data_IF_190474619058
#
_entry.id   IF_190474619058
#
_cell.length_a   1.000
_cell.length_b   1.000
_cell.length_c   1.000
_cell.angle_alpha   90.00
_cell.angle_beta   90.00
_cell.angle_gamma   90.00
#
_symmetry.space_group_name_H-M   'P 1'
#
loop_
_entity.id
_entity.type
_entity.pdbx_description
1 polymer ?
#
# COMPACT_ATOMS: atom_id res chain seq x y z
N UNK A 1 2.23 -7.91 7.94
CA UNK A 1 2.62 -7.62 6.37
C UNK A 1 3.77 -6.25 6.51
N UNK A 2 4.99 -6.69 6.09
CA UNK A 2 5.50 -5.20 6.26
C UNK A 2 5.67 -4.17 4.65
N UNK A 3 5.51 -2.98 4.75
CA UNK A 3 4.69 -2.11 3.67
C UNK A 3 6.30 -1.54 3.87
N UNK A 4 6.83 -0.79 2.38
CA UNK A 4 7.49 0.32 2.35
C UNK A 4 7.06 1.24 1.00
N UNK A 5 6.78 2.03 1.28
CA UNK A 5 6.01 3.82 0.48
C UNK A 5 7.15 4.56 0.19
N UNK A 6 7.67 4.51 -1.29
CA UNK A 6 8.63 5.04 -1.37
C UNK A 6 8.67 6.41 -2.52
N UNK A 7 9.08 7.51 -2.76
CA UNK A 7 9.22 8.86 -3.55
C UNK A 7 10.77 8.44 -4.42
N UNK A 8 10.76 9.21 -5.06
CA UNK A 8 12.12 9.90 -5.75
C UNK A 8 12.86 10.42 -5.01
N UNK A 9 12.72 10.92 -3.80
CA UNK A 9 13.32 11.70 -3.45
C UNK A 9 13.43 11.06 -1.49
N UNK A 10 12.27 10.12 -1.29
CA UNK A 10 12.66 10.13 0.27
C UNK A 10 11.73 8.72 0.44
N UNK A 11 12.28 7.67 1.50
CA UNK A 11 10.88 7.08 1.96
C UNK A 11 10.45 7.76 2.62
N UNK A 12 8.87 7.20 2.47
CA UNK A 12 7.65 8.27 3.57
C UNK A 12 6.89 7.17 4.59
N UNK A 13 7.29 5.95 4.57
CA UNK A 13 6.79 4.97 4.85
C UNK A 13 7.79 3.74 5.08
N UNK A 14 8.01 3.29 6.21
CA UNK A 14 8.41 1.61 6.13
C UNK A 14 7.93 1.16 7.49
N UNK A 15 7.12 0.05 7.42
CA UNK A 15 6.70 -0.50 9.07
C UNK A 15 5.64 -1.83 8.88
N UNK A 16 4.89 -2.38 9.96
CA UNK A 16 4.36 -3.12 9.86
C UNK A 16 2.61 -2.59 9.50
N UNK A 17 2.16 -2.85 9.02
CA UNK A 17 0.74 -2.93 8.56
C UNK A 17 0.05 -4.32 8.60
N UNK A 18 -1.44 -4.17 8.84
CA UNK A 18 -2.65 -5.02 8.80
C UNK A 18 -3.17 -4.80 7.52
N UNK A 19 -3.14 -3.78 6.77
CA UNK A 19 -3.70 -3.84 4.89
C UNK A 19 -3.23 -2.49 4.88
N UNK A 20 -3.49 -2.46 3.45
CA UNK A 20 -3.16 -1.09 2.57
C UNK A 20 -4.71 -1.28 1.79
N UNK A 21 -4.93 -0.08 0.97
CA UNK A 21 -6.19 0.33 0.36
C UNK A 21 -5.23 1.40 -0.70
N UNK A 22 -5.06 0.84 -2.39
CA UNK A 22 -4.12 1.72 -2.91
C UNK A 22 -4.78 2.10 -4.28
N UNK A 23 -4.57 3.02 -5.05
CA UNK A 23 -5.60 3.94 -5.87
C UNK A 23 -4.79 2.86 -7.23
N UNK A 24 -4.98 2.29 -7.70
CA UNK A 24 -4.68 1.52 -8.89
C UNK A 24 -5.03 2.09 -10.27
N UNK A 25 -4.53 2.26 -11.46
CA UNK A 25 -5.21 2.62 -12.82
C UNK A 25 -6.84 2.53 -12.92
N UNK A 26 -7.11 1.29 -12.38
CA UNK A 26 -8.64 0.96 -12.72
C UNK A 26 -9.67 1.22 -11.73
N UNK A 27 -8.80 1.75 -10.39
CA UNK A 27 -9.51 1.45 -8.80
C UNK A 27 -8.99 1.68 -7.91
N UNK A 28 -9.67 1.52 -6.91
CA UNK A 28 -9.09 0.96 -5.78
C UNK A 28 -8.71 -0.86 -5.63
N UNK A 29 -7.41 -1.32 -4.99
CA UNK A 29 -7.19 -2.20 -4.78
C UNK A 29 -6.82 -2.36 -3.14
N UNK A 30 -7.21 -3.41 -2.47
CA UNK A 30 -7.10 -3.50 -1.15
C UNK A 30 -6.04 -4.46 -0.58
N UNK A 31 -5.17 -4.58 0.07
CA UNK A 31 -4.36 -5.81 0.21
C UNK A 31 -4.34 -6.33 1.33
N UNK A 32 -4.51 -7.78 1.73
CA UNK A 32 -4.49 -8.00 3.18
C UNK A 32 -2.90 -9.03 3.41
N UNK A 33 -2.81 -9.18 4.30
CA UNK A 33 -1.64 -10.15 5.02
C UNK A 33 -1.85 -11.83 4.19
N UNK A 34 -0.92 -12.44 3.56
CA UNK A 34 -0.97 -13.60 2.74
C UNK A 34 -1.52 -13.21 1.24
N UNK A 35 -1.76 -11.60 0.73
CA UNK A 35 -1.93 -11.65 -0.58
C UNK A 35 -0.98 -12.93 -1.56
N UNK A 36 -1.26 -12.86 -2.61
CA UNK A 36 -0.32 -13.35 -3.76
C UNK A 36 0.10 -12.17 -4.24
N UNK A 37 1.44 -12.50 -4.77
CA UNK A 37 2.63 -11.76 -5.32
C UNK A 37 2.01 -10.79 -6.64
N UNK A 38 2.06 -8.97 -6.91
CA UNK A 38 1.77 -8.44 -8.08
C UNK A 38 2.24 -7.26 -8.27
N UNK A 39 2.42 -7.15 -9.57
CA UNK A 39 2.64 -5.49 -9.70
C UNK A 39 1.61 -5.08 -10.33
N UNK A 40 0.89 -3.36 -9.80
CA UNK A 40 -0.08 -2.75 -10.39
C UNK A 40 0.59 -1.36 -10.92
N UNK A 41 -0.26 -1.10 -12.05
CA UNK A 41 0.40 0.34 -12.00
C UNK A 41 -0.39 1.67 -11.10
N UNK A 42 -0.17 2.34 -10.35
CA UNK A 42 -0.86 3.45 -9.14
C UNK A 42 -1.21 4.29 -10.37
N UNK A 43 -2.56 4.76 -10.18
CA UNK A 43 -3.05 5.78 -10.38
C UNK A 43 -3.12 7.24 -9.50
N UNK A 44 -3.61 8.12 -9.62
CA UNK A 44 -3.87 9.33 -8.81
C UNK A 44 -5.28 8.97 -8.02
N UNK A 45 -4.74 9.15 -6.63
CA UNK A 45 -5.66 8.71 -5.82
C UNK A 45 -5.20 8.87 -4.13
N UNK A 46 -5.41 8.17 -2.86
CA UNK A 46 -5.37 8.30 -1.78
C UNK A 46 -4.82 7.06 -1.44
N UNK A 47 -3.34 6.97 -0.51
CA UNK A 47 -2.99 5.30 -0.55
C UNK A 47 -3.41 5.33 1.07
N UNK A 48 -4.30 4.66 1.76
CA UNK A 48 -4.12 4.16 3.36
C UNK A 48 -3.59 3.14 3.61
N UNK A 49 -2.98 3.26 4.89
CA UNK A 49 -2.08 2.44 5.33
C UNK A 49 -3.36 2.31 6.92
N UNK A 50 -3.64 0.70 6.73
CA UNK A 50 -4.14 0.16 8.32
C UNK A 50 -3.12 -0.01 9.31
N UNK A 51 -3.24 0.55 10.32
CA UNK A 51 -1.60 0.06 11.27
C UNK A 51 -2.05 -1.15 12.57
N UNK A 52 -1.28 -1.81 12.85
CA UNK A 52 -1.78 -2.88 14.03
C UNK A 52 -1.85 -1.59 15.14
N UNK A 53 -3.14 -1.79 15.66
CA UNK A 53 -3.44 -1.23 16.74
C UNK A 53 -4.42 -0.30 16.59
N UNK A 54 -5.23 -0.03 15.62
CA UNK A 54 -6.33 1.05 15.33
C UNK A 54 -5.95 2.27 15.02
#
# INVERSE_FOLDING_TARGET
>A
MQVCVVSPDSVLFDGPAVSIVAPAWDGKVGILAGHAPMIALLGSGELSIDLPGG
#
